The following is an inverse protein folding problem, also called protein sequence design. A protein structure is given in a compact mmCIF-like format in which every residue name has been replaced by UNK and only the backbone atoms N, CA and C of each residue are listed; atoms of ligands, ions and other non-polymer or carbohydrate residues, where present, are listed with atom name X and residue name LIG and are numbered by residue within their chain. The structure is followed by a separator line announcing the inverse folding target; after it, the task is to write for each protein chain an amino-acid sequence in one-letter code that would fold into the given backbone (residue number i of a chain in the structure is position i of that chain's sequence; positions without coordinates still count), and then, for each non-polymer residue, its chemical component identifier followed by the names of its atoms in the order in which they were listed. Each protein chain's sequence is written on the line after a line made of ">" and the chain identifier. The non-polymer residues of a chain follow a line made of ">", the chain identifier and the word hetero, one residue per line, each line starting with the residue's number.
data_IF_641737940027
#
_entry.id   IF_641737940027
#
_cell.length_a   1.000
_cell.length_b   1.000
_cell.length_c   1.000
_cell.angle_alpha   90.00
_cell.angle_beta   90.00
_cell.angle_gamma   90.00
#
_symmetry.space_group_name_H-M   'P 1'
#
loop_
_entity.id
_entity.type
_entity.pdbx_description
1 polymer ?
#
# COMPACT_ATOMS: atom_id res chain seq x y z
N UNK A 1 -3.53 -19.90 -10.71
CA UNK A 1 -4.14 -18.62 -10.61
C UNK A 1 -2.89 -17.01 -10.99
N UNK A 2 -3.93 -15.93 -11.23
CA UNK A 2 -2.85 -15.49 -11.55
C UNK A 2 -2.38 -14.60 -10.15
N UNK A 3 -0.89 -13.63 -10.44
CA UNK A 3 -0.33 -13.18 -9.69
C UNK A 3 -0.47 -12.02 -9.16
N UNK A 4 -0.35 -11.34 -8.31
CA UNK A 4 -0.58 -9.91 -7.56
C UNK A 4 0.96 -10.03 -7.57
N UNK A 5 1.58 -8.36 -8.83
CA UNK A 5 2.32 -7.76 -8.56
C UNK A 5 2.08 -6.48 -7.85
N UNK A 6 2.90 -6.00 -6.57
CA UNK A 6 2.67 -4.86 -5.89
C UNK A 6 4.21 -4.19 -6.24
N UNK A 7 3.93 -2.92 -6.08
CA UNK A 7 5.02 -1.89 -7.01
C UNK A 7 5.36 -0.59 -5.60
N UNK A 8 5.95 -0.42 -4.45
CA UNK A 8 6.36 0.55 -3.51
C UNK A 8 7.37 0.27 -2.73
N UNK A 9 7.91 1.34 -1.80
CA UNK A 9 8.63 1.45 -0.96
C UNK A 9 8.63 0.65 0.42
N UNK A 10 9.70 -0.44 0.74
CA UNK A 10 9.73 -0.98 2.60
C UNK A 10 10.80 -0.28 2.96
N UNK A 11 10.67 -0.26 4.24
CA UNK A 11 11.55 0.56 4.62
C UNK A 11 11.88 -0.38 6.36
N UNK A 12 13.51 -0.38 6.48
CA UNK A 12 13.99 -1.02 7.49
C UNK A 12 13.29 -0.17 8.89
N UNK A 13 12.94 -0.82 9.60
CA UNK A 13 12.05 -0.38 10.92
C UNK A 13 12.42 -0.12 11.86
N UNK A 14 13.24 0.48 12.82
CA UNK A 14 13.59 0.67 14.40
C UNK A 14 13.07 0.59 15.31
N UNK A 15 12.00 -0.36 15.85
CA UNK A 15 11.21 -0.48 16.89
C UNK A 15 11.93 -0.19 18.55
N UNK A 16 11.76 0.79 19.36
CA UNK A 16 12.32 0.85 20.87
C UNK A 16 12.11 -0.34 21.36
N UNK A 17 12.88 -0.58 22.31
CA UNK A 17 12.26 -1.94 22.93
C UNK A 17 11.75 -1.10 24.46
N UNK A 18 12.24 0.09 24.66
CA UNK A 18 11.73 1.09 25.97
C UNK A 18 10.81 2.15 25.21
N UNK A 19 10.42 3.20 26.22
CA UNK A 19 9.41 4.41 26.43
C UNK A 19 10.27 5.23 26.17
N UNK A 20 10.20 6.48 25.79
CA UNK A 20 10.87 7.60 26.56
C UNK A 20 12.03 8.22 24.95
N UNK A 21 12.71 9.16 25.66
CA UNK A 21 13.76 9.69 25.00
C UNK A 21 14.45 8.77 24.25
N UNK A 22 14.90 8.77 22.50
CA UNK A 22 16.16 8.14 22.00
C UNK A 22 17.32 8.11 22.83
N UNK A 23 17.71 9.19 23.87
CA UNK A 23 18.86 9.71 24.17
C UNK A 23 19.04 8.95 25.41
N UNK A 24 18.26 8.23 25.69
CA UNK A 24 18.10 7.38 26.83
C UNK A 24 17.85 5.62 26.36
N UNK A 25 17.82 5.55 25.21
CA UNK A 25 17.26 3.97 24.76
C UNK A 25 18.21 3.19 24.22
N UNK A 26 18.45 2.24 24.46
CA UNK A 26 20.12 1.55 23.79
C UNK A 26 19.61 0.23 23.21
N UNK A 27 18.15 0.37 23.01
CA UNK A 27 18.17 -1.10 22.42
C UNK A 27 16.79 -1.01 21.67
N UNK A 28 17.09 -1.78 20.17
CA UNK A 28 15.60 -1.23 19.06
C UNK A 28 15.79 -2.77 18.80
N UNK A 29 14.25 -3.06 18.01
CA UNK A 29 14.12 -4.49 17.33
C UNK A 29 14.14 -3.78 16.02
N UNK A 30 14.68 -4.92 15.17
CA UNK A 30 14.69 -4.20 13.58
C UNK A 30 13.47 -5.06 12.98
N UNK A 31 12.60 -4.09 12.42
CA UNK A 31 11.20 -4.88 11.59
C UNK A 31 11.44 -4.18 10.36
N UNK A 32 10.14 -4.52 9.52
CA UNK A 32 9.74 -3.64 8.40
C UNK A 32 8.96 -2.66 7.81
N UNK A 33 8.04 -2.09 7.27
CA UNK A 33 7.03 -1.41 7.19
C UNK A 33 6.79 -1.29 5.69
N UNK A 34 5.71 -1.44 4.87
CA UNK A 34 6.11 -0.97 3.58
C UNK A 34 4.41 -1.63 2.93
N UNK A 35 3.53 -0.74 3.11
CA UNK A 35 2.22 -0.47 2.17
C UNK A 35 1.95 -1.83 1.15
N UNK A 36 2.42 -1.51 0.48
CA UNK A 36 2.62 -2.87 -0.96
C UNK A 36 3.30 -4.45 -0.97
N UNK A 37 4.33 -3.97 0.13
CA UNK A 37 4.61 -5.23 0.65
C UNK A 37 3.80 -5.72 1.81
N UNK A 38 3.14 -5.31 2.38
CA UNK A 38 2.60 -5.78 3.79
C UNK A 38 1.26 -6.12 3.13
N UNK A 39 0.80 -5.68 1.77
CA UNK A 39 -0.45 -6.26 1.15
C UNK A 39 -0.19 -7.15 0.14
N UNK A 40 1.09 -7.75 -0.31
CA UNK A 40 1.95 -8.67 -0.97
C UNK A 40 2.06 -9.95 0.39
N UNK A 41 2.75 -9.42 1.93
CA UNK A 41 2.64 -10.59 2.40
C UNK A 41 1.63 -11.51 3.31
N UNK A 42 0.43 -10.54 2.96
CA UNK A 42 -1.35 -10.95 3.45
C UNK A 42 -1.71 -11.67 2.21
N UNK A 43 -1.27 -11.26 1.15
CA UNK A 43 -2.23 -11.99 0.12
C UNK A 43 -1.26 -13.50 -0.25
N UNK A 44 0.02 -13.54 0.52
CA UNK A 44 0.67 -14.95 0.18
C UNK A 44 0.61 -16.04 1.27
N UNK A 45 0.28 -15.46 2.30
CA UNK A 45 -0.71 -15.69 3.90
C UNK A 45 -1.75 -16.35 3.46
N UNK A 46 -2.79 -16.17 2.69
CA UNK A 46 -4.13 -16.61 2.07
C UNK A 46 -4.05 -17.24 1.01
N UNK A 47 -2.06 -17.67 0.34
CA UNK A 47 -1.96 -18.43 -0.21
C UNK A 47 -2.43 -18.16 -2.15
N UNK A 48 -2.31 -17.14 -2.60
CA UNK A 48 -2.13 -16.62 -3.78
C UNK A 48 -0.36 -16.22 -4.12
N UNK A 49 -0.13 -15.98 -5.18
CA UNK A 49 1.24 -15.98 -5.71
C UNK A 49 1.37 -14.43 -5.48
N UNK A 50 2.05 -14.06 -4.93
CA UNK A 50 2.58 -12.35 -5.39
C UNK A 50 3.67 -12.16 -5.25
N UNK A 51 3.83 -11.02 -6.02
CA UNK A 51 5.80 -10.95 -5.82
C UNK A 51 5.70 -9.22 -5.75
N UNK A 52 6.79 -8.99 -4.70
CA UNK A 52 7.34 -7.54 -4.95
C UNK A 52 8.23 -6.75 -5.99
N UNK A 53 7.74 -5.57 -6.22
CA UNK A 53 9.01 -5.16 -6.87
C UNK A 53 9.43 -3.75 -6.44
N UNK A 54 10.96 -3.78 -6.16
CA UNK A 54 11.09 -2.14 -5.78
C UNK A 54 12.68 -1.99 -6.14
N UNK A 55 13.26 -1.39 -5.55
CA UNK A 55 14.41 -0.65 -5.26
C UNK A 55 15.00 -1.21 -3.80
N UNK A 56 16.41 -1.21 -3.54
CA UNK A 56 16.73 -1.77 -2.54
C UNK A 56 18.18 -0.78 -2.34
N UNK A 57 18.79 -0.48 -1.16
CA UNK A 57 19.96 -0.32 -1.51
C UNK A 57 21.02 -1.45 -1.14
N UNK A 58 22.22 -1.76 -1.70
CA UNK A 58 23.04 -2.97 -1.78
C UNK A 58 23.73 -2.11 -0.07
N UNK A 59 22.53 -2.48 0.69
CA UNK A 59 23.36 -2.60 2.06
C UNK A 59 22.78 -3.90 3.25
N UNK A 60 23.11 -3.44 4.44
CA UNK A 60 22.44 -4.60 5.63
C UNK A 60 21.13 -4.55 5.53
N UNK A 61 20.52 -3.29 5.39
CA UNK A 61 19.11 -2.72 5.73
C UNK A 61 18.07 -3.47 4.21
N UNK A 62 18.62 -3.59 2.74
CA UNK A 62 18.61 -4.11 2.12
C UNK A 62 18.16 -5.84 2.07
N UNK A 63 19.09 -6.03 2.22
CA UNK A 63 19.55 -7.87 2.17
C UNK A 63 18.51 -7.80 3.53
N UNK A 64 18.26 -7.63 4.45
CA UNK A 64 17.55 -8.01 5.41
C UNK A 64 15.93 -7.41 5.26
N UNK A 65 15.63 -6.48 4.38
CA UNK A 65 13.95 -6.61 3.92
C UNK A 65 13.87 -7.88 3.00
N UNK A 66 14.80 -8.16 1.81
CA UNK A 66 14.66 -9.28 1.03
C UNK A 66 14.67 -10.51 1.54
N UNK A 67 15.44 -10.61 2.78
CA UNK A 67 15.35 -12.04 3.10
C UNK A 67 13.78 -12.23 4.28
N UNK A 68 13.82 -11.16 4.47
CA UNK A 68 12.39 -10.92 5.46
C UNK A 68 11.17 -11.63 4.46
N UNK A 69 10.81 -10.28 3.42
CA UNK A 69 9.92 -10.56 2.40
C UNK A 69 9.68 -11.81 1.56
N UNK A 70 10.76 -12.10 1.77
CA UNK A 70 11.16 -13.60 0.99
C UNK A 70 10.59 -15.32 2.08
N UNK A 71 11.26 -14.56 3.17
CA UNK A 71 10.66 -15.29 3.81
C UNK A 71 8.79 -15.59 4.33
N UNK A 72 8.22 -14.80 3.84
CA UNK A 72 6.92 -14.60 4.11
C UNK A 72 6.34 -15.02 2.78
N UNK A 73 6.89 -15.88 1.83
CA UNK A 73 6.44 -16.25 0.74
C UNK A 73 6.38 -15.31 -0.50
N UNK A 74 6.57 -14.36 -0.32
CA UNK A 74 6.59 -13.18 -1.56
C UNK A 74 8.23 -13.24 -2.49
N UNK A 75 7.90 -13.51 -3.88
CA UNK A 75 9.05 -13.36 -4.38
C UNK A 75 9.25 -11.98 -4.65
N UNK A 76 10.50 -11.76 -4.26
CA UNK A 76 11.65 -10.93 -4.83
C UNK A 76 12.56 -10.77 -5.78
N UNK A 77 12.79 -11.70 -6.70
CA UNK A 77 13.16 -11.80 -7.86
C UNK A 77 13.48 -10.55 -9.10
N UNK A 78 12.91 -9.71 -8.60
CA UNK A 78 12.64 -8.25 -9.81
C UNK A 78 13.43 -7.06 -8.49
N UNK A 79 13.28 -7.56 -7.28
CA UNK A 79 13.93 -6.20 -6.48
C UNK A 79 15.32 -5.54 -7.14
N UNK A 80 15.37 -4.15 -7.46
CA UNK A 80 17.02 -4.17 -7.70
C UNK A 80 17.50 -3.68 -6.86
N UNK A 81 18.81 -3.96 -6.47
CA UNK A 81 19.83 -3.40 -5.74
C UNK A 81 20.49 -2.15 -6.06
N UNK A 82 20.85 -1.04 -5.37
CA UNK A 82 20.64 0.27 -5.88
C UNK A 82 22.48 -0.14 -4.85
N UNK A 83 23.90 0.94 -5.80
CA UNK A 83 24.98 0.92 -4.93
C UNK A 83 24.91 1.91 -4.52
N UNK A 84 24.60 3.29 -4.75
CA UNK A 84 24.80 4.30 -4.34
C UNK A 84 23.56 4.97 -3.50
N UNK A 85 22.37 4.56 -3.34
CA UNK A 85 21.57 5.47 -2.71
C UNK A 85 20.74 3.92 -1.84
N UNK A 86 20.67 4.73 -0.49
CA UNK A 86 20.43 4.07 1.31
C UNK A 86 18.95 3.20 0.66
N UNK A 87 18.92 2.05 1.49
CA UNK A 87 17.60 1.51 1.70
C UNK A 87 16.69 2.47 2.82
N UNK A 88 16.15 2.53 2.59
CA UNK A 88 14.89 3.74 3.70
C UNK A 88 14.72 3.27 4.72
N UNK A 89 14.82 4.15 6.07
CA UNK A 89 14.87 4.27 7.26
C UNK A 89 13.45 4.86 8.11
N UNK A 90 13.11 3.45 8.71
CA UNK A 90 11.95 4.58 9.84
C UNK A 90 12.02 4.37 11.38
N UNK A 91 11.73 5.38 11.64
CA UNK A 91 12.32 4.69 13.92
C UNK A 91 10.91 5.60 13.88
N UNK A 92 10.62 4.57 14.90
CA UNK A 92 8.88 4.69 16.27
C UNK A 92 9.88 5.13 17.25
N UNK A 93 8.87 6.30 17.71
CA UNK A 93 8.88 6.68 19.22
C UNK A 93 7.81 6.30 19.89
N UNK A 94 7.83 5.50 20.96
CA UNK A 94 6.18 5.63 21.99
C UNK A 94 6.30 6.29 22.90
N UNK A 95 5.01 7.27 22.93
CA UNK A 95 4.85 8.38 23.93
C UNK A 95 3.60 7.35 24.32
N UNK A 96 3.58 7.14 26.11
CA UNK A 96 2.88 6.72 26.79
C UNK A 96 1.82 7.94 27.07
N UNK A 97 1.62 9.06 26.84
CA UNK A 97 0.99 9.95 27.05
C UNK A 97 0.38 10.40 25.71
N UNK A 98 0.75 9.70 24.40
CA UNK A 98 0.19 10.48 23.20
C UNK A 98 0.23 9.23 21.76
N UNK A 99 0.15 9.69 20.65
CA UNK A 99 0.11 8.70 19.20
C UNK A 99 1.82 8.77 19.38
N UNK A 100 2.20 7.57 18.67
CA UNK A 100 3.27 6.94 18.15
C UNK A 100 3.55 8.11 17.38
N UNK A 101 4.95 8.70 17.41
CA UNK A 101 5.71 9.42 16.61
C UNK A 101 6.43 8.50 15.90
N UNK A 102 6.16 8.93 14.47
CA UNK A 102 7.30 7.99 13.18
C UNK A 102 8.39 9.34 12.81
N UNK A 103 9.66 8.94 12.74
CA UNK A 103 10.74 9.40 11.55
C UNK A 103 11.11 8.87 10.93
N UNK A 104 11.07 9.45 9.49
CA UNK A 104 11.33 9.33 8.22
C UNK A 104 12.66 9.71 8.20
N UNK A 105 13.74 8.51 7.44
CA UNK A 105 15.29 8.44 6.51
C UNK A 105 14.93 7.80 5.47
N UNK A 106 13.88 8.53 4.66
CA UNK A 106 13.80 8.26 3.28
C UNK A 106 13.83 8.73 2.03
N UNK A 107 14.01 9.80 2.58
CA UNK A 107 14.65 10.94 1.45
C UNK A 107 16.28 10.87 0.39
N UNK A 108 15.81 10.71 -0.63
CA UNK A 108 16.90 9.74 -1.50
C UNK A 108 17.24 8.50 -1.28
N UNK A 109 16.60 7.50 -1.17
CA UNK A 109 16.62 6.19 -0.53
C UNK A 109 16.17 5.48 -2.14
N UNK A 110 17.22 4.19 -2.05
CA UNK A 110 16.67 3.41 -3.38
C UNK A 110 15.62 3.39 -4.05
N UNK A 111 14.37 3.01 -3.28
CA UNK A 111 12.96 3.13 -3.68
C UNK A 111 12.85 4.40 -3.79
N UNK A 112 13.12 5.87 -3.78
CA UNK A 112 12.56 7.09 -4.19
C UNK A 112 13.59 7.57 -5.70
N UNK A 113 14.16 6.90 -6.06
CA UNK A 113 15.51 6.65 -7.21
C UNK A 113 14.68 5.86 -8.34
N UNK A 114 13.42 4.84 -8.20
CA UNK A 114 12.15 4.06 -8.77
C UNK A 114 12.12 5.16 -10.11
N UNK A 115 12.46 4.27 -11.13
CA UNK A 115 12.25 4.79 -12.77
C UNK A 115 11.07 3.76 -13.42
N UNK A 116 10.66 4.54 -14.74
CA UNK A 116 10.43 3.89 -15.60
C UNK A 116 10.57 2.23 -16.22
N UNK A 117 12.26 2.42 -15.65
CA UNK A 117 13.34 0.94 -16.45
C UNK A 117 13.09 -0.15 -15.03
N UNK A 118 12.44 0.04 -14.31
CA UNK A 118 12.03 -0.85 -13.67
C UNK A 118 11.39 -2.11 -13.91
N UNK A 119 10.14 -1.20 -14.94
CA UNK A 119 8.97 -2.47 -15.22
C UNK A 119 8.96 -2.56 -16.83
N UNK A 120 8.54 -3.80 -17.33
CA UNK A 120 8.04 -3.92 -18.72
C UNK A 120 7.37 -4.41 -18.93
N UNK A 121 6.65 -5.01 -20.40
CA UNK A 121 5.48 -6.06 -20.56
C UNK A 121 6.09 -7.66 -19.94
N UNK A 122 6.92 -7.63 -19.93
CA UNK A 122 7.68 -8.89 -18.91
C UNK A 122 7.13 -8.76 -17.33
N UNK A 123 7.32 -7.86 -16.56
CA UNK A 123 7.05 -7.39 -15.70
C UNK A 123 5.76 -8.22 -15.20
N UNK A 124 4.75 -7.86 -16.45
CA UNK A 124 3.44 -8.38 -16.12
C UNK A 124 3.02 -9.98 -16.13
N UNK A 125 3.67 -10.70 -16.73
CA UNK A 125 3.55 -12.32 -17.10
C UNK A 125 2.61 -12.73 -16.10
N UNK A 126 1.98 -13.35 -16.27
CA UNK A 126 0.74 -14.26 -15.70
C UNK A 126 0.00 -13.31 -13.94
N UNK A 127 0.66 -11.90 -14.48
CA UNK A 127 -0.45 -11.10 -13.32
C UNK A 127 -1.60 -10.32 -13.96
N UNK A 128 -2.38 -10.51 -13.05
CA UNK A 128 -3.93 -10.36 -12.90
C UNK A 128 -4.37 -8.85 -12.09
N UNK A 129 -3.62 -8.70 -11.03
CA UNK A 129 -3.96 -7.67 -10.22
C UNK A 129 -2.49 -6.81 -10.55
N UNK A 130 -2.09 -5.68 -10.77
CA UNK A 130 -0.97 -4.97 -9.85
C UNK A 130 -1.60 -3.95 -9.07
N UNK A 131 -0.79 -4.12 -7.52
CA UNK A 131 -1.44 -2.74 -6.46
C UNK A 131 -0.30 -2.08 -6.27
N UNK A 132 -1.07 -0.94 -5.90
CA UNK A 132 0.15 0.28 -5.99
C UNK A 132 -0.58 1.35 -4.53
N UNK A 133 -0.16 1.81 -4.15
CA UNK A 133 -0.33 3.34 -3.67
C UNK A 133 -0.08 4.49 -4.06
N UNK A 134 -0.65 5.58 -3.26
CA UNK A 134 -0.63 6.81 -3.50
C UNK A 134 1.02 7.57 -2.70
N UNK A 135 1.76 6.36 -1.71
CA UNK A 135 2.75 6.99 -1.64
C UNK A 135 4.24 7.00 -2.77
N UNK A 136 3.91 6.05 -3.47
CA UNK A 136 4.75 5.39 -4.22
C UNK A 136 4.97 7.14 -5.55
N UNK A 137 3.89 7.86 -6.04
CA UNK A 137 4.14 8.51 -7.22
C UNK A 137 4.16 9.53 -6.41
N UNK A 138 4.07 10.14 -5.22
CA UNK A 138 4.55 11.21 -4.44
C UNK A 138 6.06 11.45 -4.31
N UNK A 139 6.84 9.97 -3.82
CA UNK A 139 8.75 9.39 -3.10
C UNK A 139 9.28 10.95 -4.16
N UNK A 140 8.79 10.70 -5.65
CA UNK A 140 9.79 11.63 -6.71
C UNK A 140 8.72 11.65 -7.85
N UNK A 141 10.20 12.58 -8.50
CA UNK A 141 9.38 12.87 -9.85
C UNK A 141 9.64 11.82 -10.60
N UNK A 142 10.73 10.56 -11.05
CA UNK A 142 11.04 9.67 -11.17
C UNK A 142 10.15 8.25 -11.22
N UNK A 143 9.58 8.00 -9.40
CA UNK A 143 8.58 7.81 -9.07
C UNK A 143 7.19 7.72 -9.60
N UNK A 144 6.94 9.03 -9.75
CA UNK A 144 5.47 9.13 -10.31
C UNK A 144 5.35 8.72 -11.83
N UNK A 145 6.58 9.12 -12.53
CA UNK A 145 6.83 8.56 -14.24
C UNK A 145 6.75 7.33 -14.27
N UNK A 146 7.35 6.25 -13.01
CA UNK A 146 6.96 4.90 -12.85
C UNK A 146 5.98 4.79 -13.24
N UNK A 147 5.05 5.03 -12.21
CA UNK A 147 3.39 4.76 -11.90
C UNK A 147 2.57 5.25 -12.85
N UNK A 148 3.08 6.04 -13.89
CA UNK A 148 1.88 6.31 -14.91
C UNK A 148 2.51 5.62 -15.78
N UNK A 149 3.43 5.05 -16.10
CA UNK A 149 4.09 3.61 -16.94
C UNK A 149 3.48 1.76 -16.10
N UNK A 150 3.62 1.96 -15.31
CA UNK A 150 3.20 0.39 -14.46
C UNK A 150 1.72 1.06 -14.97
N UNK A 151 0.20 1.94 -14.71
CA UNK A 151 -0.75 2.00 -14.95
C UNK A 151 -1.15 1.49 -16.76
N UNK A 152 -0.20 2.58 -17.54
CA UNK A 152 -0.37 2.24 -19.04
C UNK A 152 -0.29 0.95 -19.66
N UNK A 153 1.02 0.16 -19.14
CA UNK A 153 1.17 -1.24 -19.40
C UNK A 153 0.21 -2.23 -19.07
N UNK A 154 -0.52 -1.57 -17.44
CA UNK A 154 -1.65 -2.50 -16.50
C UNK A 154 -2.67 -2.57 -17.88
N UNK A 155 -3.01 -1.20 -18.26
CA UNK A 155 -4.12 -1.45 -19.33
C UNK A 155 -4.09 -1.69 -20.63
N UNK A 156 -2.98 -2.04 -21.32
CA UNK A 156 -2.81 -2.55 -22.28
C UNK A 156 -2.43 -3.58 -22.38
N UNK A 157 -2.22 -4.22 -21.08
CA UNK A 157 -2.45 -5.61 -21.38
C UNK A 157 -3.56 -6.31 -20.45
N UNK A 158 -4.46 -5.52 -20.31
CA UNK A 158 -5.36 -6.02 -19.62
C UNK A 158 -5.77 -6.47 -18.48
N UNK A 159 -4.72 -6.14 -17.17
CA UNK A 159 -4.26 -6.43 -15.99
C UNK A 159 -4.85 -5.29 -14.91
N UNK A 160 -5.90 -5.71 -14.27
CA UNK A 160 -6.70 -5.15 -13.05
C UNK A 160 -5.62 -4.28 -12.46
N UNK A 161 -5.86 -3.07 -12.16
CA UNK A 161 -5.24 -1.79 -11.31
C UNK A 161 -5.63 -2.11 -9.62
N UNK A 162 -5.39 -2.07 -8.96
CA UNK A 162 -5.70 -1.84 -7.66
C UNK A 162 -4.93 -0.88 -6.73
N UNK A 163 -5.83 0.38 -6.53
CA UNK A 163 -4.95 1.55 -5.51
C UNK A 163 -5.48 1.86 -4.58
N UNK A 164 -4.91 2.58 -3.19
CA UNK A 164 -4.91 2.80 -2.46
C UNK A 164 -4.25 4.10 -2.37
N UNK A 165 -5.01 5.25 -2.03
CA UNK A 165 -4.37 6.60 -1.78
C UNK A 165 -3.44 6.72 -0.66
N UNK A 166 -3.85 5.80 0.46
CA UNK A 166 -2.86 5.88 1.72
C UNK A 166 -1.86 6.66 2.09
N UNK A 167 -2.48 8.14 1.84
CA UNK A 167 -2.48 9.37 2.11
C UNK A 167 -1.13 10.11 3.36
N UNK A 168 -0.15 10.53 2.66
CA UNK A 168 0.91 10.20 3.90
C UNK A 168 1.01 12.10 4.19
N UNK A 169 0.57 12.89 4.99
CA UNK A 169 0.90 14.38 4.84
C UNK A 169 2.04 14.96 4.95
N UNK A 170 3.12 13.79 5.59
CA UNK A 170 4.46 14.04 5.82
C UNK A 170 5.20 14.04 4.36
N UNK A 171 4.47 13.96 3.73
CA UNK A 171 4.56 13.46 1.85
C UNK A 171 4.58 14.48 1.23
N UNK A 172 3.41 15.01 1.44
CA UNK A 172 2.88 16.89 0.76
C UNK A 172 2.99 17.74 1.77
N UNK A 173 4.31 18.07 2.19
CA UNK A 173 4.86 19.32 2.49
C UNK A 173 4.69 20.59 1.65
N UNK A 174 5.24 20.26 -0.15
CA UNK A 174 5.80 21.10 -0.59
C UNK A 174 4.92 21.76 -1.54
N UNK A 175 3.73 20.25 -1.87
CA UNK A 175 2.92 20.35 -2.67
C UNK A 175 1.45 19.26 -2.50
N UNK A 176 0.73 20.14 -3.47
CA UNK A 176 -1.14 19.48 -3.25
C UNK A 176 -0.88 18.63 -4.10
N UNK A 177 -1.45 17.11 -4.07
CA UNK A 177 -0.88 16.02 -4.67
C UNK A 177 -2.68 15.48 -4.91
N UNK A 178 -3.74 16.38 -4.68
CA UNK A 178 -5.25 16.05 -4.56
C UNK A 178 -5.63 15.60 -5.68
N UNK A 179 -5.44 16.26 -7.05
CA UNK A 179 -5.87 16.06 -8.21
C UNK A 179 -5.15 14.91 -9.00
N UNK A 180 -3.59 15.07 -8.31
CA UNK A 180 -2.56 13.76 -9.04
C UNK A 180 -3.30 12.44 -8.41
N UNK A 181 -3.97 12.26 -7.04
CA UNK A 181 -4.36 10.81 -6.63
C UNK A 181 -6.04 10.31 -7.01
N UNK A 182 -6.29 11.88 -7.40
CA UNK A 182 -7.39 11.44 -8.08
C UNK A 182 -7.26 11.14 -9.54
N UNK A 183 -6.40 11.39 -10.00
CA UNK A 183 -5.79 11.20 -11.79
C UNK A 183 -5.77 9.52 -11.47
N UNK A 184 -5.25 8.64 -10.50
CA UNK A 184 -4.76 7.62 -9.93
C UNK A 184 -6.36 6.71 -9.52
N UNK A 185 -7.19 7.23 -8.71
CA UNK A 185 -8.31 6.67 -8.44
C UNK A 185 -9.01 6.10 -9.84
N UNK A 186 -9.20 7.07 -10.47
CA UNK A 186 -10.31 7.48 -11.68
C UNK A 186 -9.84 6.10 -12.46
N UNK A 187 -8.40 6.38 -12.70
CA UNK A 187 -7.58 4.86 -13.68
C UNK A 187 -7.71 3.97 -13.01
N UNK A 188 -8.16 3.46 -11.68
CA UNK A 188 -8.15 2.05 -11.16
C UNK A 188 -9.54 1.23 -10.88
N UNK A 189 -9.36 0.00 -11.30
CA UNK A 189 -10.19 -1.02 -10.92
C UNK A 189 -10.91 -1.30 -9.77
N UNK A 190 -9.90 -0.93 -8.81
CA UNK A 190 -10.19 -1.75 -7.29
C UNK A 190 -9.73 -0.62 -6.75
N UNK A 191 -10.01 0.18 -6.13
CA UNK A 191 -10.21 1.54 -5.32
C UNK A 191 -10.29 1.11 -3.65
N UNK A 192 -9.16 1.49 -2.63
CA UNK A 192 -9.10 1.57 -1.48
C UNK A 192 -9.09 2.79 -0.79
N UNK A 193 -9.83 3.37 -0.14
CA UNK A 193 -9.81 4.53 0.61
C UNK A 193 -10.46 4.80 1.98
N UNK A 194 -9.54 5.39 2.81
CA UNK A 194 -10.20 5.68 4.07
C UNK A 194 -11.65 6.84 4.08
N UNK A 195 -12.35 6.97 4.63
CA UNK A 195 -13.47 8.22 4.83
C UNK A 195 -12.99 9.48 5.20
N UNK A 196 -11.67 9.77 6.21
CA UNK A 196 -11.43 10.59 6.27
C UNK A 196 -10.01 11.08 4.65
N UNK A 197 -9.78 10.36 3.89
CA UNK A 197 -9.14 10.32 2.87
C UNK A 197 -10.26 11.21 1.47
N UNK A 198 -11.20 10.24 1.81
CA UNK A 198 -12.45 10.41 0.91
C UNK A 198 -12.42 12.17 1.11
N UNK A 199 -12.37 12.26 2.64
CA UNK A 199 -12.98 13.93 2.99
C UNK A 199 -11.84 15.00 2.57
N UNK A 200 -10.63 14.15 2.23
CA UNK A 200 -9.21 15.27 2.21
C UNK A 200 -9.61 15.33 0.68
N UNK A 201 -9.58 14.14 -0.16
CA UNK A 201 -9.54 14.57 -1.60
C UNK A 201 -11.03 14.97 -2.27
N UNK A 202 -12.08 14.75 -1.75
CA UNK A 202 -13.51 15.17 -2.52
C UNK A 202 -14.41 16.03 -1.50
N UNK A 203 -14.02 16.26 -0.36
CA UNK A 203 -15.04 17.56 0.42
C UNK A 203 -15.64 16.55 1.34
N UNK A 204 -15.71 15.30 0.87
CA UNK A 204 -16.90 14.85 1.40
C UNK A 204 -16.51 13.42 1.85
N UNK A 205 -17.66 12.65 2.97
CA UNK A 205 -17.92 11.88 4.05
C UNK A 205 -18.39 10.77 4.34
N UNK A 206 -19.18 10.98 3.42
CA UNK A 206 -20.99 10.05 2.93
C UNK A 206 -20.51 9.29 2.00
N UNK A 207 -20.72 7.65 2.98
CA UNK A 207 -20.14 6.62 1.59
C UNK A 207 -20.62 6.79 0.75
N UNK A 208 -22.25 6.76 0.39
CA UNK A 208 -22.60 7.08 -0.88
C UNK A 208 -22.47 7.84 -1.67
N UNK A 209 -22.03 9.09 -1.39
CA UNK A 209 -21.48 10.46 -2.22
C UNK A 209 -20.19 9.92 -2.75
N UNK A 210 -19.21 9.57 -2.09
CA UNK A 210 -18.23 9.21 -2.28
C UNK A 210 -17.82 8.12 -3.66
N UNK A 211 -19.12 6.93 -3.27
CA UNK A 211 -19.12 5.97 -4.49
C UNK A 211 -19.43 6.38 -5.67
N UNK A 212 -20.68 7.29 -5.35
CA UNK A 212 -21.11 7.94 -6.73
C UNK A 212 -20.49 8.92 -7.49
N UNK A 213 -19.32 9.62 -6.94
CA UNK A 213 -18.28 10.64 -7.43
C UNK A 213 -17.32 9.18 -8.14
N UNK A 214 -16.79 8.10 -7.43
CA UNK A 214 -15.75 6.97 -7.66
C UNK A 214 -16.21 6.32 -8.83
N UNK A 215 -17.82 5.94 -8.91
CA UNK A 215 -17.87 5.14 -10.16
C UNK A 215 -18.50 5.89 -11.28
N UNK A 216 -18.35 7.25 -11.03
CA UNK A 216 -18.46 8.08 -12.63
C UNK A 216 -17.94 8.48 -12.81
N UNK A 217 -16.58 8.42 -11.86
CA UNK A 217 -15.45 9.53 -12.42
C UNK A 217 -14.49 8.47 -13.20
N UNK A 218 -14.56 7.10 -12.94
CA UNK A 218 -13.76 6.37 -13.34
C UNK A 218 -13.87 4.64 -14.19
N UNK A 219 -13.00 4.02 -14.12
CA UNK A 219 -13.45 2.64 -14.65
C UNK A 219 -13.13 1.51 -13.31
N UNK A 220 -13.69 1.77 -12.25
CA UNK A 220 -13.78 1.52 -11.00
C UNK A 220 -14.56 0.27 -10.86
N UNK A 221 -14.47 -0.92 -10.84
CA UNK A 221 -15.68 -2.21 -10.66
C UNK A 221 -15.27 -2.38 -9.08
N UNK A 222 -14.51 -1.83 -8.05
CA UNK A 222 -14.91 -2.30 -6.61
C UNK A 222 -14.26 -1.10 -6.24
N UNK A 223 -15.14 -0.86 -4.96
CA UNK A 223 -14.54 0.61 -3.97
C UNK A 223 -15.18 -0.58 -2.24
N UNK A 224 -13.72 0.17 -1.75
CA UNK A 224 -13.50 -0.34 0.07
C UNK A 224 -13.62 1.04 0.20
N UNK A 225 -14.62 1.55 1.47
CA UNK A 225 -14.25 2.62 2.21
C UNK A 225 -14.02 2.25 3.33
N UNK A 226 -12.83 2.32 4.10
CA UNK A 226 -12.04 2.53 5.37
C UNK A 226 -12.72 3.26 6.20
N UNK A 227 -13.05 2.46 7.51
CA UNK A 227 -13.74 3.65 8.54
C UNK A 227 -13.18 3.12 10.17
N UNK A 228 -12.08 2.91 9.90
CA UNK A 228 -11.45 2.58 11.15
C UNK A 228 -12.06 1.76 12.01
N UNK A 229 -12.29 1.78 13.04
CA UNK A 229 -13.19 0.93 14.00
C UNK A 229 -14.33 0.40 13.90
N UNK A 230 -14.91 1.57 13.06
CA UNK A 230 -16.46 1.43 12.53
C UNK A 230 -16.58 0.64 11.53
N UNK A 231 -15.88 -0.71 10.78
CA UNK A 231 -16.01 -1.36 10.23
C UNK A 231 -15.37 -0.86 8.28
N UNK A 232 -16.52 -1.11 7.73
CA UNK A 232 -16.25 -0.35 6.29
C UNK A 232 -17.19 -0.71 5.55
N UNK A 233 -17.27 0.18 4.07
CA UNK A 233 -18.38 -0.24 3.27
C UNK A 233 -17.58 -0.44 1.72
N UNK A 234 -18.38 -1.15 1.54
CA UNK A 234 -17.83 -2.16 0.43
C UNK A 234 -18.68 -1.85 -1.04
N UNK A 235 -18.41 -1.48 -2.30
CA UNK A 235 -19.09 -1.77 -3.15
C UNK A 235 -19.02 -2.14 -4.54
N UNK A 236 -19.55 -3.03 -5.44
CA UNK A 236 -19.14 -3.54 -6.59
C UNK A 236 -20.15 -2.32 -7.75
N UNK A 237 -20.40 -2.65 -8.47
CA UNK A 237 -21.17 -1.87 -9.67
C UNK A 237 -22.64 -2.47 -9.40
N UNK A 238 -22.76 -3.90 -9.10
CA UNK A 238 -24.29 -3.80 -8.67
C UNK A 238 -24.84 -4.16 -7.29
N UNK A 239 -23.89 -4.37 -6.56
CA UNK A 239 -23.94 -4.36 -4.92
C UNK A 239 -23.40 -3.54 -4.04
N UNK A 240 -23.90 -3.62 -3.03
CA UNK A 240 -23.17 -2.82 -1.86
C UNK A 240 -23.20 -3.79 -0.21
N UNK A 241 -22.32 -3.40 0.34
CA UNK A 241 -22.51 -3.88 1.77
C UNK A 241 -21.66 -3.13 2.75
N UNK A 242 -22.60 -3.08 4.31
CA UNK A 242 -21.49 -2.63 5.18
C UNK A 242 -20.92 -3.81 5.70
N UNK A 243 -19.79 -3.64 5.93
CA UNK A 243 -19.21 -4.75 7.37
C UNK A 243 -18.84 -3.97 8.55
N UNK A 244 -19.26 -4.85 9.34
CA UNK A 244 -19.21 -4.71 10.77
C UNK A 244 -17.78 -4.89 10.89
N UNK A 245 -17.13 -4.39 12.30
CA UNK A 245 -15.84 -4.56 12.28
C UNK A 245 -15.85 -5.75 13.29
N UNK A 246 -14.78 -6.11 13.03
CA UNK A 246 -14.61 -7.44 14.25
C UNK A 246 -13.96 -7.03 15.61
N UNK A 247 -14.70 -7.39 16.49
CA UNK A 247 -13.89 -6.90 17.92
C UNK A 247 -12.33 -7.58 17.93
N UNK A 248 -11.79 -6.63 18.65
CA UNK A 248 -10.14 -7.01 18.69
C UNK A 248 -10.22 -5.48 19.97
N UNK A 249 -8.51 -6.38 20.51
CA UNK A 249 -7.71 -5.42 21.44
C UNK A 249 -6.75 -4.54 20.18
N UNK A 250 -6.84 -3.66 20.14
CA UNK A 250 -5.71 -3.02 19.04
C UNK A 250 -4.36 -2.62 19.42
N UNK A 251 -3.36 -3.52 19.29
CA UNK A 251 -2.10 -3.76 19.56
C UNK A 251 -1.38 -2.42 19.11
N UNK A 252 -1.16 -2.50 17.18
CA UNK A 252 -0.55 -1.67 16.75
C UNK A 252 -1.40 -1.64 15.65
N UNK A 253 -2.10 -0.42 15.36
CA UNK A 253 -2.35 -0.22 13.99
C UNK A 253 -2.25 -0.33 12.70
N UNK A 254 -0.62 -0.08 12.72
CA UNK A 254 -0.09 -0.01 11.79
C UNK A 254 0.05 -1.30 10.35
N UNK A 255 -0.75 -0.96 8.98
CA UNK A 255 -0.90 -1.88 8.47
C UNK A 255 -2.23 -2.74 8.49
N UNK A 256 -3.12 -2.39 10.00
CA UNK A 256 -4.84 -2.81 9.41
C UNK A 256 -4.92 -2.35 8.13
N UNK A 257 -4.77 -1.31 7.32
CA UNK A 257 -5.43 -1.17 5.94
C UNK A 257 -4.92 -1.95 4.81
N UNK A 258 -3.80 -2.33 5.17
CA UNK A 258 -2.87 -3.29 4.24
C UNK A 258 -3.40 -4.48 4.16
N UNK A 259 -3.95 -5.16 5.53
CA UNK A 259 -4.40 -6.19 5.98
C UNK A 259 -5.83 -6.62 4.87
N UNK A 260 -6.42 -5.38 5.56
CA UNK A 260 -7.94 -5.19 5.00
C UNK A 260 -7.37 -5.22 3.69
N UNK A 261 -6.23 -4.18 2.50
CA UNK A 261 -6.68 -4.36 1.30
C UNK A 261 -6.18 -5.97 0.65
N UNK A 262 -5.45 -6.80 1.11
CA UNK A 262 -4.66 -8.09 1.16
C UNK A 262 -6.09 -9.30 1.53
N UNK A 263 -6.98 -8.90 2.63
CA UNK A 263 -8.28 -9.96 2.23
C UNK A 263 -9.46 -9.29 1.33
N UNK A 264 -9.71 -8.34 0.89
CA UNK A 264 -10.98 -8.19 0.05
C UNK A 264 -9.61 -8.36 -1.23
N UNK A 265 -8.69 -8.68 -2.09
CA UNK A 265 -8.06 -9.05 -3.17
C UNK A 265 -8.03 -10.16 -2.75
N UNK A 266 -8.02 -10.66 -2.02
CA UNK A 266 -7.74 -12.25 -1.77
C UNK A 266 -9.42 -13.06 -2.01
N UNK A 267 -10.00 -12.28 -1.93
CA UNK A 267 -11.74 -12.86 -1.99
C UNK A 267 -12.07 -12.39 -3.12
N UNK A 268 -11.75 -11.40 -4.21
CA UNK A 268 -11.79 -11.09 -5.95
C UNK A 268 -11.22 -11.85 -6.08
N UNK A 269 -9.75 -12.23 -6.12
CA UNK A 269 -9.21 -13.43 -6.85
C UNK A 269 -9.99 -15.16 -6.68
N UNK A 270 -10.47 -15.57 -6.06
CA UNK A 270 -11.19 -16.30 -5.49
C UNK A 270 -12.47 -16.57 -6.24
N UNK A 271 -12.95 -15.04 -6.79
CA UNK A 271 -14.82 -15.16 -7.15
C UNK A 271 -15.67 -14.94 -6.31
N UNK A 272 -15.13 -14.57 -4.88
CA UNK A 272 -16.16 -14.69 -3.71
C UNK A 272 -17.48 -13.38 -4.19
N UNK A 273 -18.46 -13.55 -3.63
CA UNK A 273 -19.47 -12.49 -3.53
C UNK A 273 -18.69 -11.28 -2.61
N UNK A 274 -19.11 -9.87 -2.97
CA UNK A 274 -18.94 -9.04 -2.70
C UNK A 274 -18.68 -8.75 -0.85
N UNK A 275 -19.47 -9.11 -0.18
CA UNK A 275 -19.81 -9.39 1.21
C UNK A 275 -18.63 -10.28 1.37
N UNK A 276 -18.21 -11.30 1.24
CA UNK A 276 -17.14 -12.35 1.76
C UNK A 276 -15.48 -11.86 1.09
N UNK A 277 -16.00 -10.50 0.14
CA UNK A 277 -14.29 -9.94 0.09
C UNK A 277 -14.41 -9.29 0.63
N UNK A 278 -15.53 -8.36 1.16
CA UNK A 278 -15.21 -7.49 2.85
C UNK A 278 -14.74 -7.76 4.39
N UNK A 279 -15.85 -9.03 4.41
CA UNK A 279 -15.16 -9.67 5.97
C UNK A 279 -13.86 -10.62 5.77
N UNK A 280 -13.14 -10.61 4.74
CA UNK A 280 -12.39 -11.65 4.60
C UNK A 280 -10.97 -9.66 4.92
N UNK A 281 -11.28 -9.03 4.92
CA UNK A 281 -10.67 -7.24 4.65
C UNK A 281 -10.58 -7.44 6.32
N UNK A 282 -12.08 -7.22 6.65
CA UNK A 282 -12.52 -6.62 8.26
C UNK A 282 -11.76 -7.31 9.61
#
# INVERSE_FOLDING_TARGET
>A
MPKVLTIGETMAVMVPSETGPYQYINHFRLCFAGAESNTAIGLSKLGHQTEWLSCVGDDEFGRFLLSRIRAEGVSVSHVRLDAHAPTGLMAKRFNPSSETEIFYYRSGSAASQMNETLISEKSFEDVGIVHMTGITPVLSPSCLRLTRRVFELARSLNVRISFDPNIRMKLWKQEDYRDLIKEFISQSNIVFMGLDEGHLLYGERTPQTLRDIIFTSGCTDYLALKNGSAGAYVYSINEDCYIPPHPCVCIDPVGAGDAFNAGFLSGILDGRPLEDCGQRGG
#
